data_IF_633086198364
#
_entry.id   IF_633086198364
#
_cell.length_a   1.000
_cell.length_b   1.000
_cell.length_c   1.000
_cell.angle_alpha   90.00
_cell.angle_beta   90.00
_cell.angle_gamma   90.00
#
_symmetry.space_group_name_H-M   'P 1'
#
loop_
_entity.id
_entity.type
_entity.pdbx_description
1 polymer ?
#
# COMPACT_ATOMS: atom_id res chain seq x y z
N UNK A 1 -20.41 17.92 19.42
CA UNK A 1 -20.35 16.98 18.20
C UNK A 1 -19.17 17.63 17.61
N UNK A 2 -17.78 16.98 18.50
CA UNK A 2 -16.64 17.85 17.95
C UNK A 2 -15.95 17.21 16.81
N UNK A 3 -15.89 17.87 15.87
CA UNK A 3 -15.84 17.76 14.45
C UNK A 3 -14.50 18.13 13.92
N UNK A 4 -13.46 17.00 14.17
CA UNK A 4 -12.25 17.32 13.35
C UNK A 4 -12.01 17.50 12.18
N UNK A 5 -11.68 19.10 11.53
CA UNK A 5 -11.43 19.33 10.27
C UNK A 5 -10.52 18.88 9.33
N UNK A 6 -10.59 18.48 8.46
CA UNK A 6 -9.41 18.14 7.77
C UNK A 6 -8.92 19.44 6.95
N UNK A 7 -7.47 20.37 6.93
CA UNK A 7 -6.58 20.42 6.64
C UNK A 7 -5.68 19.97 5.62
N UNK A 8 -6.14 20.38 3.69
CA UNK A 8 -5.21 20.02 3.41
C UNK A 8 -3.49 20.21 3.17
N UNK A 9 -2.21 19.94 3.45
CA UNK A 9 -0.95 20.17 2.86
C UNK A 9 -0.78 21.39 2.50
N UNK A 10 -1.62 21.60 1.28
CA UNK A 10 -1.00 22.78 0.61
C UNK A 10 -1.58 24.03 0.65
N UNK A 11 -2.53 24.15 1.68
CA UNK A 11 -3.22 24.82 2.17
C UNK A 11 -2.31 25.87 3.63
N UNK A 12 -1.34 24.49 4.42
CA UNK A 12 -1.12 24.73 5.29
C UNK A 12 0.31 25.14 5.25
N UNK A 13 0.82 26.47 6.03
CA UNK A 13 2.54 27.08 6.01
C UNK A 13 2.79 27.24 7.81
N UNK A 14 3.83 26.41 7.73
CA UNK A 14 4.46 26.94 9.55
C UNK A 14 4.93 28.00 9.35
N UNK A 15 5.18 28.76 10.09
CA UNK A 15 5.65 30.11 10.54
C UNK A 15 6.27 30.35 12.23
N UNK A 16 7.51 30.29 11.93
CA UNK A 16 8.11 30.43 13.42
C UNK A 16 7.72 32.28 13.78
N UNK A 17 6.95 32.32 14.95
CA UNK A 17 6.99 33.39 15.54
C UNK A 17 7.87 34.69 15.98
N UNK A 18 8.26 35.38 16.41
CA UNK A 18 9.16 35.97 17.31
C UNK A 18 9.23 35.65 18.96
N UNK A 19 8.70 35.00 19.41
CA UNK A 19 8.82 33.90 20.40
C UNK A 19 9.37 32.80 20.45
N UNK A 20 9.73 32.35 19.48
CA UNK A 20 10.17 31.03 18.33
C UNK A 20 9.06 30.14 18.91
N UNK A 21 7.76 30.51 18.95
CA UNK A 21 6.86 29.22 19.16
C UNK A 21 6.31 28.92 16.97
N UNK A 22 5.72 27.96 17.15
CA UNK A 22 5.01 27.51 15.78
C UNK A 22 4.15 28.03 15.90
N UNK A 23 3.73 28.43 14.54
CA UNK A 23 1.87 29.20 14.54
C UNK A 23 2.06 28.41 12.87
N UNK A 24 0.57 28.00 12.60
CA UNK A 24 -0.08 27.26 11.27
C UNK A 24 -1.03 28.43 10.73
N UNK A 25 -0.02 29.27 9.21
CA UNK A 25 -1.25 29.64 8.66
C UNK A 25 -1.76 28.89 7.79
N UNK A 26 -3.00 29.15 7.33
CA UNK A 26 -3.75 28.26 6.73
C UNK A 26 -4.33 29.25 5.47
N UNK A 27 -4.48 29.03 4.54
CA UNK A 27 -5.05 30.02 3.37
C UNK A 27 -5.97 29.39 2.81
N UNK A 28 -7.30 30.13 2.95
CA UNK A 28 -8.38 29.84 2.29
C UNK A 28 -8.91 30.83 1.40
N UNK A 29 -9.75 30.45 0.43
CA UNK A 29 -10.02 31.10 -0.84
C UNK A 29 -11.40 32.28 -0.30
N UNK A 30 -12.04 31.91 0.47
CA UNK A 30 -13.01 33.09 1.02
C UNK A 30 -12.34 33.81 2.20
N UNK A 31 -11.78 33.71 2.93
CA UNK A 31 -10.90 34.36 4.05
C UNK A 31 -9.39 34.80 4.42
N UNK A 32 -8.85 34.57 3.50
CA UNK A 32 -7.63 34.64 3.10
C UNK A 32 -6.74 34.11 4.25
N UNK A 33 -5.71 34.65 4.76
CA UNK A 33 -4.86 33.87 5.66
C UNK A 33 -5.10 33.78 7.36
N UNK A 34 -5.48 32.77 7.57
CA UNK A 34 -6.14 32.59 8.92
C UNK A 34 -4.73 31.85 9.97
N UNK A 35 -4.44 32.60 10.87
CA UNK A 35 -3.17 32.18 11.62
C UNK A 35 -3.37 31.18 12.94
N UNK A 36 -3.72 29.85 12.86
CA UNK A 36 -3.69 28.96 13.67
C UNK A 36 -2.55 28.70 14.76
N UNK A 37 -3.66 28.73 15.96
CA UNK A 37 -2.33 27.90 17.62
C UNK A 37 -1.79 26.70 17.13
N UNK A 38 -0.99 26.14 17.07
CA UNK A 38 -0.43 24.62 17.10
C UNK A 38 -1.32 24.06 18.01
N UNK A 39 -1.62 24.29 19.50
CA UNK A 39 -1.82 23.78 20.31
C UNK A 39 -3.64 23.49 20.29
N UNK A 40 -4.11 23.74 18.89
CA UNK A 40 -5.68 23.81 18.11
C UNK A 40 -5.63 22.75 17.10
N UNK A 41 -4.68 22.15 16.65
CA UNK A 41 -3.99 21.38 15.52
C UNK A 41 -3.55 19.75 15.57
N UNK A 42 -4.13 19.11 15.39
CA UNK A 42 -3.36 17.44 15.14
C UNK A 42 -2.10 17.62 13.67
N UNK A 43 -1.06 17.39 14.24
CA UNK A 43 -0.22 17.72 13.41
C UNK A 43 0.20 16.70 12.63
N UNK A 44 0.44 16.04 11.97
CA UNK A 44 0.40 14.49 11.76
C UNK A 44 1.87 14.63 10.66
N UNK A 45 2.85 14.31 11.19
CA UNK A 45 3.95 14.11 10.38
C UNK A 45 5.27 12.89 10.41
N UNK A 46 5.77 12.66 8.95
CA UNK A 46 6.27 11.26 8.80
C UNK A 46 7.98 12.08 8.97
N UNK A 47 8.78 11.24 9.28
CA UNK A 47 10.72 11.72 9.14
C UNK A 47 10.40 13.18 10.30
N UNK A 48 11.81 13.56 9.99
CA UNK A 48 12.10 14.52 10.52
C UNK A 48 11.75 16.30 10.12
N UNK A 49 11.73 17.48 11.08
CA UNK A 49 11.87 18.33 10.58
C UNK A 49 10.08 19.28 11.08
N UNK A 50 9.96 20.11 10.41
CA UNK A 50 8.38 21.10 10.45
C UNK A 50 7.47 20.97 9.89
N UNK A 51 7.74 20.40 8.82
CA UNK A 51 6.56 19.69 7.76
C UNK A 51 6.97 17.93 7.29
N UNK A 52 8.10 17.28 7.80
CA UNK A 52 8.36 15.91 7.56
C UNK A 52 8.75 16.10 6.68
N UNK A 53 8.70 14.62 6.04
CA UNK A 53 9.10 14.11 5.01
C UNK A 53 7.77 13.17 4.21
N UNK A 54 7.89 13.71 2.76
CA UNK A 54 6.94 12.87 1.80
C UNK A 54 8.05 11.15 1.53
N UNK A 55 6.79 10.20 1.78
CA UNK A 55 7.34 8.63 1.41
C UNK A 55 7.47 8.60 -0.16
N UNK A 56 7.23 9.38 -0.65
CA UNK A 56 7.64 9.91 -1.91
C UNK A 56 8.58 10.56 -2.62
N UNK A 57 9.29 11.08 -1.53
CA UNK A 57 10.45 12.35 -1.69
C UNK A 57 11.79 11.01 -2.74
N UNK A 58 12.10 10.23 -2.10
CA UNK A 58 13.06 9.26 -2.99
C UNK A 58 12.96 8.63 -3.87
N UNK A 59 11.42 8.68 -4.05
CA UNK A 59 10.86 7.29 -5.64
C UNK A 59 10.39 8.27 -6.68
N UNK A 60 10.62 10.16 -6.74
CA UNK A 60 9.96 11.10 -7.67
C UNK A 60 11.30 10.78 -8.45
N UNK A 61 12.62 10.53 -8.04
CA UNK A 61 13.60 10.54 -9.70
C UNK A 61 12.80 9.27 -11.04
N UNK A 62 13.12 8.14 -10.06
CA UNK A 62 12.79 6.86 -10.94
C UNK A 62 11.53 7.29 -11.39
N UNK A 63 10.81 7.78 -10.53
CA UNK A 63 8.98 7.85 -11.59
C UNK A 63 9.07 9.07 -12.83
N UNK A 64 9.79 10.16 -12.50
CA UNK A 64 9.94 10.83 -13.49
C UNK A 64 11.12 10.20 -14.86
N UNK A 65 11.73 9.68 -14.14
CA UNK A 65 12.67 9.09 -15.37
C UNK A 65 12.27 7.94 -16.26
N UNK A 66 11.16 6.87 -15.44
CA UNK A 66 10.01 5.89 -16.11
C UNK A 66 8.88 6.99 -16.84
N UNK A 67 8.59 8.06 -16.52
CA UNK A 67 7.60 8.62 -17.83
C UNK A 67 8.47 9.23 -18.79
N UNK A 68 9.97 9.85 -18.77
CA UNK A 68 10.70 10.03 -20.44
C UNK A 68 11.08 9.09 -20.59
N UNK A 69 11.19 7.71 -19.91
CA UNK A 69 11.79 6.35 -21.17
C UNK A 69 10.39 5.62 -21.52
N UNK A 70 8.92 6.07 -20.74
CA UNK A 70 7.71 5.73 -21.75
C UNK A 70 8.12 6.31 -23.69
N UNK A 71 8.37 7.59 -23.09
CA UNK A 71 8.08 8.19 -24.45
C UNK A 71 8.97 8.13 -25.52
N UNK A 72 10.01 7.93 -24.86
CA UNK A 72 11.44 7.39 -25.87
C UNK A 72 10.97 5.57 -26.23
N UNK A 73 10.53 5.08 -25.69
CA UNK A 73 9.98 3.37 -26.09
C UNK A 73 9.17 3.67 -26.93
N UNK A 74 8.09 4.60 -27.15
CA UNK A 74 7.02 5.01 -28.16
C UNK A 74 7.72 5.09 -29.38
N UNK A 75 8.65 6.48 -29.56
CA UNK A 75 9.56 6.70 -30.27
C UNK A 75 9.96 5.92 -31.29
N UNK A 76 10.87 4.74 -29.94
CA UNK A 76 11.45 3.87 -30.16
C UNK A 76 11.01 2.46 -31.30
N UNK A 77 9.72 2.45 -31.38
CA UNK A 77 8.58 1.28 -31.49
C UNK A 77 8.45 1.91 -32.44
N UNK A 78 8.04 3.59 -33.14
CA UNK A 78 7.95 3.57 -34.57
C UNK A 78 8.53 3.69 -35.24
N UNK A 79 10.27 3.77 -34.82
CA UNK A 79 11.29 3.50 -35.67
C UNK A 79 11.88 1.93 -36.01
N UNK A 80 11.23 1.22 -34.94
CA UNK A 80 11.34 -0.29 -35.79
C UNK A 80 10.00 -0.55 -36.00
N UNK A 81 9.38 -0.21 -36.48
CA UNK A 81 7.84 -0.50 -37.18
C UNK A 81 8.15 0.05 -38.75
N UNK A 82 9.23 1.18 -38.45
CA UNK A 82 9.06 1.58 -40.07
C UNK A 82 10.49 2.07 -39.77
N UNK A 83 11.44 1.30 -40.06
CA UNK A 83 13.21 1.40 -40.33
C UNK A 83 13.49 2.24 -41.86
N UNK A 84 14.15 2.94 -41.21
CA UNK A 84 14.89 4.04 -42.03
C UNK A 84 15.80 2.96 -43.15
N UNK A 85 15.24 3.46 -44.71
CA UNK A 85 15.82 2.63 -45.83
C UNK A 85 17.10 3.72 -46.32
N UNK A 86 18.56 2.88 -46.24
CA UNK A 86 19.49 3.36 -46.27
C UNK A 86 19.49 3.50 -48.23
N UNK A 87 19.38 4.16 -49.27
CA UNK A 87 20.11 2.92 -50.25
C UNK A 87 21.26 4.53 -50.92
N UNK A 88 22.34 3.15 -51.24
CA UNK A 88 23.66 3.74 -51.78
C UNK A 88 23.03 3.73 -53.45
N UNK A 89 23.39 5.21 -53.82
CA UNK A 89 23.09 4.86 -55.28
C UNK A 89 23.62 6.09 -56.08
N UNK A 90 24.13 5.51 -57.16
CA UNK A 90 25.10 6.53 -58.39
C UNK A 90 24.83 7.78 -58.77
N UNK A 91 23.25 7.93 -58.65
CA UNK A 91 22.92 8.92 -58.75
C UNK A 91 21.54 9.57 -57.40
N UNK A 92 21.93 10.36 -56.52
CA UNK A 92 21.38 10.61 -55.02
C UNK A 92 20.11 11.16 -55.49
N UNK A 93 19.81 11.65 -56.42
CA UNK A 93 18.59 12.19 -56.68
C UNK A 93 17.18 12.03 -57.31
N UNK A 94 17.67 10.55 -58.29
CA UNK A 94 16.99 9.62 -58.61
C UNK A 94 16.42 8.89 -57.36
N UNK A 95 17.59 8.57 -55.90
CA UNK A 95 17.09 7.89 -55.12
C UNK A 95 15.89 8.32 -54.46
N UNK A 96 16.22 9.95 -54.04
CA UNK A 96 15.14 10.69 -53.13
C UNK A 96 13.97 10.31 -54.18
N UNK A 97 13.60 10.66 -54.99
CA UNK A 97 12.56 11.07 -55.68
C UNK A 97 11.51 9.29 -55.41
N UNK A 98 12.14 7.93 -55.41
CA UNK A 98 11.85 7.14 -55.00
C UNK A 98 11.25 6.95 -53.75
N UNK A 99 12.31 7.25 -52.54
CA UNK A 99 12.05 6.95 -51.20
C UNK A 99 10.85 8.52 -50.94
N UNK A 100 10.88 9.51 -51.79
CA UNK A 100 9.18 10.53 -51.64
C UNK A 100 7.88 9.50 -51.46
N UNK A 101 7.96 8.37 -52.33
CA UNK A 101 6.64 7.64 -52.95
C UNK A 101 7.09 6.30 -51.60
N UNK A 102 8.04 6.38 -51.07
CA UNK A 102 7.75 5.18 -49.49
C UNK A 102 7.18 5.79 -48.16
N UNK A 103 6.33 4.83 -47.87
CA UNK A 103 5.38 5.22 -46.75
C UNK A 103 6.72 5.93 -45.40
N UNK A 104 7.31 5.48 -45.64
CA UNK A 104 8.81 6.74 -44.46
C UNK A 104 9.41 7.39 -44.83
N UNK A 105 8.66 8.76 -45.06
CA UNK A 105 9.48 9.93 -45.24
C UNK A 105 10.88 10.29 -45.03
N UNK A 106 12.12 9.32 -44.43
CA UNK A 106 12.80 9.70 -43.81
C UNK A 106 13.78 8.73 -45.01
N UNK A 107 14.45 8.74 -45.69
CA UNK A 107 15.62 8.06 -46.59
C UNK A 107 17.04 8.21 -46.84
N UNK A 108 17.79 7.66 -46.39
CA UNK A 108 19.09 7.73 -46.58
C UNK A 108 19.90 7.94 -47.74
N UNK A 109 20.52 8.76 -48.80
CA UNK A 109 21.05 8.55 -49.91
C UNK A 109 22.81 8.77 -49.78
N UNK A 110 23.42 7.79 -50.15
CA UNK A 110 24.45 8.14 -50.52
C UNK A 110 25.59 7.08 -51.39
N UNK A 111 26.49 8.32 -52.31
CA UNK A 111 26.88 7.86 -53.40
C UNK A 111 27.70 6.80 -53.55
N UNK A 112 27.96 5.73 -53.52
CA UNK A 112 29.18 4.49 -53.87
C UNK A 112 27.74 2.96 -53.90
N UNK A 113 28.18 2.86 -55.48
CA UNK A 113 27.46 1.37 -55.24
C UNK A 113 26.19 0.86 -54.94
N UNK A 114 25.42 0.38 -55.61
CA UNK A 114 24.16 -0.28 -55.48
C UNK A 114 23.63 -1.08 -54.71
N UNK A 115 23.06 -0.66 -53.33
CA UNK A 115 22.89 -1.58 -52.20
C UNK A 115 21.74 -0.68 -51.50
N UNK A 116 20.78 -1.18 -51.62
CA UNK A 116 19.47 -0.80 -50.79
C UNK A 116 19.23 -1.66 -49.46
N UNK A 117 19.87 -0.97 -47.91
CA UNK A 117 19.78 -1.62 -46.69
C UNK A 117 18.66 -0.76 -45.89
N UNK A 118 18.36 -1.40 -45.02
CA UNK A 118 17.56 -1.24 -43.94
C UNK A 118 18.20 -0.98 -42.73
N UNK A 119 18.26 0.77 -42.19
CA UNK A 119 18.50 0.80 -40.99
C UNK A 119 18.16 -0.17 -39.64
N UNK A 120 17.99 -1.22 -39.37
CA UNK A 120 17.31 -1.95 -38.53
C UNK A 120 18.32 -1.67 -37.18
N UNK A 121 17.13 -0.76 -35.78
CA UNK A 121 17.42 -1.19 -34.63
C UNK A 121 18.22 -2.97 -33.85
N UNK A 122 18.87 -3.20 -33.31
CA UNK A 122 19.34 -4.41 -32.88
C UNK A 122 18.20 -4.94 -32.44
N UNK A 123 17.73 -6.57 -32.49
CA UNK A 123 16.27 -6.87 -31.81
C UNK A 123 16.22 -6.77 -30.83
N UNK A 124 17.39 -6.91 -29.98
CA UNK A 124 16.90 -6.48 -28.04
C UNK A 124 16.89 -5.32 -27.69
N UNK A 125 16.09 -3.70 -28.50
CA UNK A 125 16.13 -2.59 -28.02
C UNK A 125 14.75 -2.94 -27.59
N UNK A 126 13.88 -3.46 -28.16
CA UNK A 126 12.50 -3.49 -27.06
C UNK A 126 12.84 -4.01 -25.80
N UNK A 127 13.31 -5.55 -25.96
CA UNK A 127 13.74 -5.94 -24.34
C UNK A 127 14.47 -4.92 -23.64
N UNK A 128 15.25 -4.57 -23.95
CA UNK A 128 16.25 -3.02 -23.26
C UNK A 128 15.24 -2.26 -22.66
N UNK A 129 14.04 -2.11 -22.86
CA UNK A 129 13.70 -0.74 -22.51
C UNK A 129 12.31 -1.29 -21.47
N UNK A 130 11.96 -2.51 -21.71
CA UNK A 130 11.22 -3.24 -20.58
C UNK A 130 11.73 -3.84 -19.73
N UNK A 131 13.27 -4.09 -19.94
CA UNK A 131 14.10 -4.44 -18.36
C UNK A 131 14.08 -3.24 -17.29
N UNK A 132 14.51 -2.29 -18.51
CA UNK A 132 14.89 -1.08 -17.81
C UNK A 132 13.78 -0.05 -16.56
N UNK A 133 12.57 -0.71 -17.61
CA UNK A 133 10.82 0.10 -16.83
C UNK A 133 11.03 -1.15 -15.40
N UNK A 134 11.36 -2.53 -15.64
CA UNK A 134 10.70 -3.10 -14.41
C UNK A 134 12.04 -2.63 -13.33
N UNK A 135 13.68 -2.44 -13.68
CA UNK A 135 14.55 -1.59 -12.93
C UNK A 135 13.74 -0.94 -12.17
N UNK A 136 13.33 -0.14 -12.36
CA UNK A 136 12.52 1.00 -12.18
C UNK A 136 11.51 1.21 -11.19
N UNK A 137 10.70 0.04 -11.82
CA UNK A 137 9.57 -0.65 -10.60
C UNK A 137 10.20 -1.02 -9.52
N UNK A 138 11.72 -1.65 -9.72
CA UNK A 138 12.23 -2.39 -8.37
C UNK A 138 12.43 -1.26 -7.34
N UNK A 139 13.31 0.03 -8.26
CA UNK A 139 13.74 0.68 -7.07
C UNK A 139 12.19 1.46 -6.80
N UNK A 140 11.14 1.77 -7.36
CA UNK A 140 9.89 2.42 -6.66
C UNK A 140 9.58 1.62 -5.39
N UNK A 141 9.92 0.32 -5.85
CA UNK A 141 8.99 -0.55 -4.65
C UNK A 141 9.87 -0.39 -3.50
N UNK A 142 11.39 -0.84 -3.33
CA UNK A 142 11.98 -0.76 -2.44
C UNK A 142 12.26 1.05 -2.10
N UNK A 143 12.01 1.80 -2.61
CA UNK A 143 11.30 3.47 -2.24
C UNK A 143 9.96 3.27 -1.55
N UNK A 144 9.74 3.00 -1.60
CA UNK A 144 8.02 2.85 -0.53
C UNK A 144 8.18 1.51 0.20
N UNK A 145 9.75 0.71 0.33
CA UNK A 145 9.16 -0.28 1.25
C UNK A 145 8.35 -1.31 0.80
N UNK A 146 8.00 -1.93 -0.12
CA UNK A 146 6.99 -2.58 -0.31
C UNK A 146 7.96 -3.51 -1.00
N UNK A 147 7.75 -5.05 -1.20
CA UNK A 147 8.30 -5.93 -1.46
C UNK A 147 8.20 -6.32 -2.66
N UNK A 148 9.13 -6.52 -3.94
CA UNK A 148 8.47 -6.17 -5.07
C UNK A 148 7.51 -7.83 -5.55
N UNK A 149 8.00 -8.82 -4.70
CA UNK A 149 7.50 -10.03 -4.99
C UNK A 149 6.04 -10.38 -4.63
N UNK A 150 5.51 -9.09 -3.79
CA UNK A 150 3.77 -8.79 -3.51
C UNK A 150 3.37 -9.14 -5.16
N UNK A 151 4.11 -8.37 -5.83
CA UNK A 151 3.40 -7.93 -7.36
C UNK A 151 3.73 -8.45 -8.54
N UNK A 152 4.82 -9.54 -8.48
CA UNK A 152 5.76 -10.19 -9.59
C UNK A 152 5.09 -11.82 -8.81
N UNK A 153 4.15 -12.44 -9.67
CA UNK A 153 3.92 -14.09 -8.82
C UNK A 153 4.64 -14.87 -10.10
N UNK A 154 5.72 -15.53 -10.06
CA UNK A 154 6.29 -16.17 -10.64
C UNK A 154 6.93 -17.22 -9.85
N UNK A 155 6.75 -18.52 -10.07
CA UNK A 155 7.80 -19.74 -9.40
C UNK A 155 7.15 -20.33 -8.05
N UNK A 156 6.80 -21.90 -8.01
CA UNK A 156 6.62 -22.42 -6.79
C UNK A 156 7.49 -22.49 -5.71
N UNK A 157 8.59 -21.97 -5.84
CA UNK A 157 9.66 -21.53 -4.90
C UNK A 157 9.20 -20.31 -4.21
N UNK A 158 8.35 -19.39 -4.35
CA UNK A 158 8.48 -18.38 -4.02
C UNK A 158 7.64 -18.36 -2.48
N UNK A 159 7.35 -19.17 -2.22
CA UNK A 159 5.90 -19.36 -0.80
C UNK A 159 6.70 -18.83 0.34
N UNK A 160 7.76 -19.19 0.80
CA UNK A 160 8.28 -19.04 1.94
C UNK A 160 8.89 -17.26 1.28
N UNK A 161 9.73 -17.20 0.56
CA UNK A 161 10.60 -15.75 0.17
C UNK A 161 8.97 -14.92 0.28
N UNK A 162 7.76 -15.26 -0.24
CA UNK A 162 6.47 -14.29 -0.04
C UNK A 162 6.77 -14.24 1.40
N UNK A 163 6.35 -15.46 2.30
CA UNK A 163 6.10 -14.81 3.91
C UNK A 163 6.98 -13.83 4.45
N UNK A 164 8.43 -14.22 4.25
CA UNK A 164 9.48 -13.34 4.67
C UNK A 164 8.90 -12.03 4.42
N UNK A 165 8.94 -11.67 2.54
CA UNK A 165 8.45 -10.27 2.17
C UNK A 165 7.14 -9.66 2.66
N UNK A 166 6.33 -10.73 2.91
CA UNK A 166 4.87 -10.02 3.70
C UNK A 166 4.88 -9.66 5.15
N UNK A 167 6.08 -10.05 5.92
CA UNK A 167 6.34 -10.29 7.26
C UNK A 167 7.29 -8.51 7.19
N UNK A 168 8.09 -8.63 6.92
CA UNK A 168 9.09 -7.25 6.75
C UNK A 168 8.45 -6.33 6.09
N UNK A 169 6.92 -6.33 5.40
CA UNK A 169 6.22 -5.36 4.96
C UNK A 169 5.21 -5.00 6.34
N UNK A 170 4.58 -5.87 6.73
CA UNK A 170 3.63 -5.69 8.60
C UNK A 170 4.71 -5.32 9.20
N UNK A 171 5.71 -5.19 9.25
CA UNK A 171 6.93 -4.83 10.32
C UNK A 171 7.05 -3.46 9.67
N UNK A 172 6.90 -2.76 8.77
CA UNK A 172 6.94 -1.40 7.98
C UNK A 172 6.41 -0.36 8.54
N UNK A 173 5.19 -1.56 7.59
CA UNK A 173 3.65 -0.60 8.61
C UNK A 173 3.74 -0.64 9.78
N UNK A 174 3.63 -1.69 10.55
CA UNK A 174 3.58 -1.26 12.27
C UNK A 174 4.36 -0.10 12.97
N UNK A 175 5.90 0.04 12.00
CA UNK A 175 6.11 0.82 12.73
C UNK A 175 5.54 2.09 12.45
N UNK A 176 4.90 2.40 11.24
CA UNK A 176 4.33 3.92 10.50
C UNK A 176 3.12 3.99 11.66
N UNK A 177 2.86 2.83 12.00
CA UNK A 177 1.27 2.56 12.44
C UNK A 177 1.69 3.45 14.40
N UNK A 178 2.67 2.98 14.65
CA UNK A 178 3.01 3.35 16.20
C UNK A 178 3.44 4.75 16.05
N UNK A 179 4.13 5.18 15.15
CA UNK A 179 4.76 6.68 14.67
C UNK A 179 3.52 7.66 14.66
N UNK A 180 2.38 7.45 14.24
CA UNK A 180 0.90 8.01 14.05
C UNK A 180 0.41 7.81 15.48
N UNK A 181 0.06 6.94 16.04
CA UNK A 181 -0.27 6.28 17.47
C UNK A 181 0.40 7.55 18.56
N UNK A 182 1.50 7.88 18.48
CA UNK A 182 2.52 8.05 19.42
C UNK A 182 2.37 9.87 19.51
N UNK A 183 2.09 10.42 17.78
CA UNK A 183 2.05 11.58 17.50
C UNK A 183 0.48 11.84 18.24
N UNK A 184 -0.79 10.87 17.99
CA UNK A 184 -2.01 11.42 18.33
C UNK A 184 -1.89 11.32 20.09
N UNK A 185 -1.33 10.47 20.63
CA UNK A 185 -1.08 10.37 21.82
C UNK A 185 -0.83 11.33 22.49
N UNK A 186 0.61 12.12 21.73
CA UNK A 186 1.46 13.63 22.41
C UNK A 186 0.27 14.56 22.27
N UNK A 187 -0.26 14.63 21.10
CA UNK A 187 -0.95 16.09 20.68
C UNK A 187 -2.94 16.30 21.21
N UNK A 188 -3.34 14.95 20.99
CA UNK A 188 -4.64 14.54 21.29
C UNK A 188 -4.77 14.46 23.06
N UNK A 189 -4.59 12.91 23.14
CA UNK A 189 -5.11 12.39 24.53
C UNK A 189 -4.49 12.51 25.64
N UNK A 190 -3.22 13.40 25.22
CA UNK A 190 -2.56 13.79 26.73
C UNK A 190 -3.29 15.22 27.22
N UNK A 191 -3.91 15.91 26.04
CA UNK A 191 -4.19 17.39 26.37
C UNK A 191 -5.68 16.91 26.70
N UNK A 192 -6.37 16.15 25.90
CA UNK A 192 -7.62 15.81 26.57
C UNK A 192 -7.99 14.95 27.98
N UNK A 193 -6.58 14.48 28.52
CA UNK A 193 -6.57 13.91 29.69
C UNK A 193 -6.02 14.93 30.86
N UNK A 194 -5.24 15.95 30.49
CA UNK A 194 -5.39 16.81 31.20
C UNK A 194 -5.97 17.86 31.36
N UNK A 195 -7.19 18.10 30.65
CA UNK A 195 -8.07 19.18 30.84
C UNK A 195 -9.18 18.32 31.74
N UNK A 196 -9.18 17.32 31.67
CA UNK A 196 -10.31 16.63 32.51
C UNK A 196 -9.97 16.59 33.94
N UNK A 197 -8.37 15.82 33.95
CA UNK A 197 -7.78 14.81 35.39
C UNK A 197 -6.81 15.40 35.41
N UNK A 198 -6.56 16.55 34.92
CA UNK A 198 -5.19 17.55 35.32
C UNK A 198 -3.77 16.39 34.77
N UNK A 199 -2.41 16.90 35.18
CA UNK A 199 -1.27 15.96 35.32
C UNK A 199 -1.27 14.64 35.58
N UNK A 200 -0.83 13.77 34.74
CA UNK A 200 -1.07 12.39 34.88
C UNK A 200 0.64 11.87 35.04
N UNK A 201 0.67 10.89 35.24
CA UNK A 201 2.15 10.64 35.37
C UNK A 201 1.97 9.47 34.31
N UNK A 202 1.16 8.88 33.73
CA UNK A 202 1.21 7.66 32.76
C UNK A 202 -0.22 8.22 31.49
N UNK A 203 0.03 8.24 30.35
CA UNK A 203 -1.21 8.81 29.24
C UNK A 203 -1.90 7.79 28.85
N UNK A 204 -1.16 6.40 28.98
CA UNK A 204 -1.15 4.76 28.02
C UNK A 204 -1.10 4.99 26.94
N UNK A 205 -1.23 4.04 26.35
CA UNK A 205 -0.65 3.72 24.54
C UNK A 205 -1.66 2.80 23.91
N UNK A 206 -1.98 3.46 22.78
CA UNK A 206 -1.88 2.36 21.71
C UNK A 206 -1.96 1.00 21.60
N UNK A 207 -2.92 0.37 21.86
CA UNK A 207 -2.54 -1.33 21.44
C UNK A 207 -2.90 -1.89 19.46
N UNK A 208 -1.44 -1.90 19.21
CA UNK A 208 -1.44 -2.37 17.57
C UNK A 208 -1.61 -3.56 17.39
N UNK A 209 -3.10 -4.01 17.22
CA UNK A 209 -3.36 -5.47 17.13
C UNK A 209 -2.28 -5.91 16.19
N UNK A 210 -2.14 -6.49 15.52
CA UNK A 210 -1.94 -7.86 14.45
C UNK A 210 -2.65 -9.10 14.55
N UNK A 211 -3.47 -9.48 13.57
CA UNK A 211 -4.90 -9.71 13.68
C UNK A 211 -3.67 -11.49 13.16
N UNK A 212 -3.12 -12.33 13.94
CA UNK A 212 -2.63 -13.77 13.33
C UNK A 212 -3.05 -13.77 12.63
N UNK A 213 -2.33 -14.99 11.76
CA UNK A 213 -2.61 -15.80 10.65
C UNK A 213 -3.20 -17.10 10.81
N UNK A 214 -4.33 -17.49 10.69
CA UNK A 214 -5.04 -18.76 10.78
C UNK A 214 -3.52 -20.23 11.29
N UNK A 215 -2.58 -20.09 10.25
CA UNK A 215 -1.55 -20.83 10.63
C UNK A 215 -0.44 -20.52 11.50
N UNK A 216 -0.32 -19.26 12.33
CA UNK A 216 0.60 -18.80 13.42
C UNK A 216 -0.45 -18.92 14.67
N UNK A 217 -1.74 -18.53 14.78
CA UNK A 217 -3.32 -19.14 15.89
C UNK A 217 -2.70 -21.14 15.89
N UNK A 218 -2.46 -21.34 14.85
CA UNK A 218 -2.52 -23.27 14.92
C UNK A 218 -1.01 -23.67 15.74
N UNK A 219 -0.53 -23.22 15.07
CA UNK A 219 1.23 -22.79 15.99
C UNK A 219 1.21 -22.39 17.55
N UNK A 220 0.47 -21.04 18.07
CA UNK A 220 0.49 -20.96 18.95
C UNK A 220 -0.68 -21.79 20.05
N UNK A 221 -1.45 -22.08 19.15
CA UNK A 221 -2.26 -23.27 19.83
C UNK A 221 -1.33 -24.73 20.38
N UNK A 222 -0.90 -25.07 19.79
CA UNK A 222 0.07 -26.33 19.97
C UNK A 222 1.15 -26.23 20.71
N UNK A 223 1.17 -24.87 20.73
CA UNK A 223 2.73 -24.42 21.65
C UNK A 223 1.91 -24.75 23.34
N UNK A 224 0.53 -23.79 23.40
CA UNK A 224 0.00 -23.40 24.27
C UNK A 224 -0.34 -24.58 25.01
N UNK A 225 -1.22 -25.67 24.12
CA UNK A 225 -1.28 -27.26 24.85
C UNK A 225 -0.16 -27.87 25.13
N UNK A 226 1.11 -27.81 24.64
CA UNK A 226 2.54 -28.30 25.40
C UNK A 226 2.71 -28.05 26.30
N UNK A 227 2.60 -26.67 26.84
CA UNK A 227 2.38 -25.80 27.96
C UNK A 227 1.36 -26.41 29.49
N UNK A 228 0.26 -26.14 28.98
CA UNK A 228 -0.89 -27.15 29.59
C UNK A 228 -0.14 -28.62 29.98
N UNK A 229 -0.06 -29.14 28.75
CA UNK A 229 0.36 -30.90 29.33
C UNK A 229 1.23 -31.08 30.14
N UNK A 230 2.61 -29.91 29.76
CA UNK A 230 3.76 -29.90 30.69
C UNK A 230 3.61 -29.64 31.87
N UNK A 231 2.51 -29.20 32.59
CA UNK A 231 2.05 -28.37 33.60
C UNK A 231 2.30 -26.95 34.34
N UNK A 232 2.86 -26.34 33.13
CA UNK A 232 3.65 -25.37 33.42
C UNK A 232 2.95 -23.91 33.61
N UNK A 233 1.72 -24.20 33.21
CA UNK A 233 0.30 -23.30 32.74
C UNK A 233 -1.13 -23.70 32.58
N UNK A 234 -1.99 -23.25 33.68
CA UNK A 234 -2.89 -23.08 33.90
C UNK A 234 -3.72 -23.02 32.38
N UNK A 235 -5.00 -23.95 32.17
CA UNK A 235 -5.84 -23.44 31.43
C UNK A 235 -6.67 -22.05 31.18
N UNK A 236 -6.97 -21.65 32.17
CA UNK A 236 -7.97 -20.82 33.02
C UNK A 236 -7.32 -19.45 32.72
N UNK A 237 -6.00 -19.37 32.47
CA UNK A 237 -5.23 -17.74 32.21
C UNK A 237 -5.96 -17.15 31.13
N UNK A 238 -5.90 -15.76 31.81
CA UNK A 238 -6.57 -14.91 30.87
C UNK A 238 -5.89 -14.17 29.81
N UNK A 239 -4.62 -14.21 30.00
CA UNK A 239 -3.38 -13.83 28.49
C UNK A 239 -3.42 -15.07 27.56
N UNK A 240 -4.24 -16.21 27.99
CA UNK A 240 -3.89 -17.04 26.92
C UNK A 240 -5.60 -16.72 25.95
N UNK A 241 -6.26 -16.18 26.13
CA UNK A 241 -7.72 -15.48 25.19
C UNK A 241 -6.74 -14.36 24.73
N UNK A 242 -5.96 -13.23 24.62
CA UNK A 242 -5.69 -12.11 24.60
C UNK A 242 -4.70 -12.35 23.21
N UNK A 243 -3.50 -13.54 23.61
CA UNK A 243 -2.81 -14.06 22.97
C UNK A 243 -3.26 -14.92 21.69
N UNK A 244 -4.37 -15.51 21.63
CA UNK A 244 -5.30 -15.75 20.63
C UNK A 244 -6.18 -14.89 19.60
N UNK A 245 -6.26 -14.18 20.24
CA UNK A 245 -7.47 -13.27 20.20
C UNK A 245 -8.79 -13.40 20.21
N UNK A 246 -8.73 -14.36 21.01
CA UNK A 246 -10.57 -15.18 21.42
C UNK A 246 -11.28 -14.16 22.26
N UNK A 247 -12.67 -13.88 21.37
CA UNK A 247 -13.15 -13.27 22.58
C UNK A 247 -13.08 -13.49 23.78
N UNK A 248 -13.55 -12.15 24.92
CA UNK A 248 -14.22 -12.93 26.35
C UNK A 248 -15.35 -13.05 26.86
N UNK A 249 -15.32 -14.37 27.25
CA UNK A 249 -16.66 -15.30 27.21
C UNK A 249 -17.19 -14.30 27.96
N UNK A 250 -18.04 -13.88 28.03
CA UNK A 250 -18.97 -13.55 29.03
C UNK A 250 -20.10 -14.52 29.43
N UNK A 251 -20.04 -15.27 30.36
CA UNK A 251 -20.58 -16.18 31.16
C UNK A 251 -21.80 -17.11 30.24
N UNK A 252 -20.69 -18.17 30.00
CA UNK A 252 -21.98 -19.32 30.69
C UNK A 252 -21.18 -20.62 31.10
N UNK A 253 -21.54 -20.63 32.30
CA UNK A 253 -21.26 -21.84 33.22
C UNK A 253 -21.03 -22.96 33.02
N UNK A 254 -19.84 -23.17 32.09
CA UNK A 254 -19.85 -25.25 31.85
C UNK A 254 -19.74 -25.84 32.72
N UNK A 255 -20.86 -26.63 32.95
CA UNK A 255 -21.53 -27.41 34.11
C UNK A 255 -20.44 -28.29 34.31
N UNK A 256 -19.60 -28.10 35.31
CA UNK A 256 -18.48 -29.03 36.62
C UNK A 256 -19.31 -30.96 35.61
N UNK A 257 -18.44 -31.37 34.69
CA UNK A 257 -18.86 -32.53 34.27
C UNK A 257 -18.11 -33.21 35.34
N UNK A 258 -19.32 -33.37 36.84
CA UNK A 258 -18.99 -34.71 37.41
C UNK A 258 -19.87 -35.78 37.34
N UNK A 259 -19.65 -36.37 36.84
CA UNK A 259 -20.71 -37.60 36.94
C UNK A 259 -22.42 -37.69 37.13
N UNK A 260 -22.92 -37.98 35.90
CA UNK A 260 -24.05 -39.13 35.69
C UNK A 260 -23.69 -39.55 34.01
N UNK A 261 -23.33 -40.99 33.91
CA UNK A 261 -24.08 -41.45 32.42
C UNK A 261 -25.56 -41.67 32.18
N UNK A 262 -25.98 -40.59 31.95
CA UNK A 262 -27.21 -41.07 31.08
C UNK A 262 -27.80 -40.65 29.78
N UNK A 263 -27.54 -41.37 28.77
CA UNK A 263 -27.83 -41.52 27.31
C UNK A 263 -29.12 -40.43 27.22
N UNK A 264 -28.44 -38.85 26.30
CA UNK A 264 -29.61 -38.42 25.56
C UNK A 264 -28.74 -37.56 24.68
N UNK A 265 -27.87 -37.75 23.20
CA UNK A 265 -26.95 -37.24 22.66
C UNK A 265 -28.18 -36.81 21.46
N UNK A 266 -28.52 -35.73 21.54
CA UNK A 266 -28.90 -35.02 20.12
C UNK A 266 -29.56 -33.23 21.19
N UNK A 267 -29.00 -32.40 20.36
CA UNK A 267 -29.67 -31.07 20.56
C UNK A 267 -29.18 -30.42 21.18
N UNK A 268 -27.92 -29.32 20.73
CA UNK A 268 -27.50 -28.04 21.11
C UNK A 268 -26.30 -27.29 19.85
N UNK A 269 -26.60 -27.77 18.80
CA UNK A 269 -26.04 -26.81 18.29
C UNK A 269 -26.74 -25.82 17.91
N UNK A 270 -26.47 -24.73 18.07
CA UNK A 270 -27.16 -23.65 17.75
C UNK A 270 -26.83 -23.00 16.71
N UNK A 271 -27.28 -22.83 15.51
CA UNK A 271 -26.88 -22.43 13.99
C UNK A 271 -26.60 -20.63 14.05
N UNK A 272 -25.51 -20.19 13.34
CA UNK A 272 -25.57 -19.12 13.58
C UNK A 272 -26.14 -18.34 12.95
N UNK A 273 -26.84 -17.40 13.57
CA UNK A 273 -27.89 -16.28 12.69
C UNK A 273 -26.97 -15.41 11.36
N UNK A 274 -27.56 -15.86 10.50
CA UNK A 274 -27.32 -15.37 9.23
C UNK A 274 -28.72 -14.76 9.13
N UNK A 275 -29.49 -14.06 8.85
CA UNK A 275 -30.71 -13.28 8.17
C UNK A 275 -30.35 -11.85 8.20
N UNK A 276 -29.44 -11.53 6.62
CA UNK A 276 -30.40 -10.45 5.99
C UNK A 276 -31.47 -9.87 5.46
N UNK A 277 -32.17 -8.64 5.79
CA UNK A 277 -33.58 -8.72 5.11
C UNK A 277 -33.79 -8.83 4.25
N UNK A 278 -34.70 -9.45 3.79
CA UNK A 278 -35.34 -9.77 2.43
C UNK A 278 -36.03 -8.43 1.37
N UNK A 279 -35.72 -8.37 0.87
CA UNK A 279 -36.79 -7.13 -0.25
C UNK A 279 -37.83 -7.84 -1.08
N UNK A 280 -38.95 -6.97 -1.55
CA UNK A 280 -40.26 -7.96 -1.40
C UNK A 280 -39.88 -8.19 -3.74
N UNK A 281 -39.93 -9.48 -3.87
CA UNK A 281 -40.06 -9.15 -5.53
C UNK A 281 -41.55 -9.83 -5.67
N UNK A 282 -42.02 -8.34 -6.13
CA UNK A 282 -43.18 -8.31 -7.25
C UNK A 282 -43.43 -9.74 -8.22
N UNK A 283 -44.20 -10.22 -8.37
CA UNK A 283 -44.49 -11.85 -9.24
C UNK A 283 -45.26 -10.56 -10.16
N UNK A 284 -44.99 -11.14 -11.47
CA UNK A 284 -45.52 -10.61 -12.84
C UNK A 284 -46.39 -12.23 -13.42
N UNK A 285 -47.63 -12.03 -13.37
CA UNK A 285 -48.86 -13.17 -13.94
C UNK A 285 -47.87 -13.34 -15.24
N UNK A 286 -47.94 -14.68 -15.37
CA UNK A 286 -48.01 -14.90 -16.87
C UNK A 286 -49.37 -15.47 -17.28
N UNK A 287 -50.42 -14.96 -17.99
CA UNK A 287 -51.44 -15.59 -18.59
C UNK A 287 -51.72 -14.58 -19.86
N UNK A 288 -52.36 -15.63 -20.76
CA UNK A 288 -52.05 -15.65 -22.12
C UNK A 288 -53.32 -14.66 -22.93
N UNK A 289 -52.80 -14.22 -24.37
CA UNK A 289 -53.53 -14.30 -25.58
C UNK A 289 -52.77 -14.10 -26.43
#
# INVERSE_FOLDING_TARGET
MVDITRLAPYQCAFKVQDDESLAIEYTTIKYGKIILPPEKCLILRNGGGIYGESVLRPVFSSWQFKTALKKWWAVAMEKFAIPTVVAESADPNAARAIFASWFSKAGVSVPIGDKISTLQPGSDMARSFQDSIEYLNTLIFRGLQVPQLISSSSDTGAYAMSKTHMQLFQDTMRSQATNYANQILDQLITRLVEYNFGVQEDYGEFAINVQPSVEDKTAMAGYITALISGGVVDPTEPWIRDMLSIPEYEGAVIPDADGDNDKDGAQLRGEPNNTLPDEPVETASAGGN
#
